data_IF_947117964458
#
_entry.id   IF_947117964458
#
_cell.length_a   1.000
_cell.length_b   1.000
_cell.length_c   1.000
_cell.angle_alpha   90.00
_cell.angle_beta   90.00
_cell.angle_gamma   90.00
#
_symmetry.space_group_name_H-M   'P 1'
#
loop_
_entity.id
_entity.type
_entity.pdbx_description
1 polymer ?
#
# COMPACT_ATOMS: atom_id res chain seq x y z
N UNK A 1 20.23 -10.50 18.15
CA UNK A 1 19.99 -9.37 17.09
C UNK A 1 20.72 -7.71 18.18
N UNK A 2 21.75 -7.25 17.33
CA UNK A 2 22.03 -6.14 17.87
C UNK A 2 21.26 -4.99 17.16
N UNK A 3 20.18 -3.97 18.71
CA UNK A 3 19.66 -3.32 18.60
C UNK A 3 20.30 -2.12 17.90
N UNK A 4 21.79 -1.63 17.94
CA UNK A 4 21.76 -0.56 16.71
C UNK A 4 21.77 -0.99 15.66
N UNK A 5 21.95 -2.23 15.28
CA UNK A 5 21.84 -2.67 14.03
C UNK A 5 20.59 -2.71 13.36
N UNK A 6 19.80 -2.98 13.85
CA UNK A 6 18.50 -3.34 13.77
C UNK A 6 17.24 -1.58 13.20
N UNK A 7 17.86 -0.49 14.19
CA UNK A 7 17.79 0.67 14.17
C UNK A 7 17.85 1.26 13.12
N UNK A 8 19.19 0.93 12.63
CA UNK A 8 19.86 1.18 11.32
C UNK A 8 19.34 0.91 10.17
N UNK A 9 18.90 -0.44 10.02
CA UNK A 9 18.18 -1.34 9.01
C UNK A 9 16.52 -0.35 8.62
N UNK A 10 16.25 -0.30 10.05
CA UNK A 10 14.98 0.23 9.92
C UNK A 10 14.50 1.72 9.40
N UNK A 11 15.75 2.77 9.45
CA UNK A 11 16.39 3.81 9.16
C UNK A 11 16.38 3.91 7.50
N UNK A 12 17.55 3.18 6.90
CA UNK A 12 17.70 2.96 6.03
C UNK A 12 16.32 2.66 4.80
N UNK A 13 15.59 1.62 5.95
CA UNK A 13 13.91 1.21 4.79
C UNK A 13 13.49 2.44 4.83
N UNK A 14 13.22 3.07 6.05
CA UNK A 14 12.11 4.33 6.28
C UNK A 14 12.77 5.43 4.99
N UNK A 15 14.10 5.52 4.81
CA UNK A 15 15.07 6.84 3.81
C UNK A 15 14.16 6.66 2.15
N UNK A 16 14.72 5.25 1.71
CA UNK A 16 14.32 4.43 0.92
C UNK A 16 13.11 4.52 0.45
N UNK A 17 11.87 4.27 1.14
CA UNK A 17 10.94 4.66 1.06
C UNK A 17 10.25 6.06 0.59
N UNK A 18 10.95 6.96 1.74
CA UNK A 18 10.30 8.28 2.00
C UNK A 18 11.32 9.02 0.63
N UNK A 19 12.67 8.61 -0.23
CA UNK A 19 13.20 8.90 -0.97
C UNK A 19 12.38 8.72 -2.74
N UNK A 20 11.45 8.14 -2.55
CA UNK A 20 11.03 7.87 -3.92
C UNK A 20 11.66 6.74 -4.80
N UNK A 21 12.71 6.74 -4.18
CA UNK A 21 13.69 5.60 -5.49
C UNK A 21 13.10 4.19 -5.25
N UNK A 22 12.23 3.92 -4.22
CA UNK A 22 11.37 2.59 -4.69
C UNK A 22 9.94 3.01 -5.29
N UNK A 23 9.71 2.83 -7.01
CA UNK A 23 8.36 3.10 -7.34
C UNK A 23 7.94 1.10 -8.03
N UNK A 24 6.89 1.62 -8.19
CA UNK A 24 6.09 -0.20 -8.39
C UNK A 24 7.31 -0.82 -9.35
N UNK A 25 7.34 0.15 -10.65
CA UNK A 25 8.20 -0.11 -11.74
C UNK A 25 9.48 -0.61 -11.51
N UNK A 26 10.05 -0.42 -10.76
CA UNK A 26 11.29 -0.74 -10.28
C UNK A 26 11.67 -2.10 -9.65
N UNK A 27 10.43 -1.97 -8.55
CA UNK A 27 10.25 -3.37 -7.84
C UNK A 27 9.97 -4.22 -9.01
N UNK A 28 9.01 -3.89 -9.80
CA UNK A 28 8.31 -4.88 -10.73
C UNK A 28 10.24 -5.60 -11.94
N UNK A 29 10.62 -4.78 -11.92
CA UNK A 29 11.30 -4.86 -12.76
C UNK A 29 12.89 -5.44 -11.84
N UNK A 30 12.86 -5.03 -10.88
CA UNK A 30 13.49 -5.76 -9.74
C UNK A 30 13.37 -7.62 -9.96
N UNK A 31 12.22 -7.64 -9.72
CA UNK A 31 11.41 -9.03 -9.45
C UNK A 31 11.56 -9.86 -10.75
N UNK A 32 11.40 -8.98 -12.35
CA UNK A 32 11.61 -9.37 -13.27
C UNK A 32 12.90 -10.25 -13.52
N UNK A 33 14.23 -9.62 -12.81
CA UNK A 33 15.38 -9.84 -12.81
C UNK A 33 15.98 -10.93 -12.49
N UNK A 34 15.40 -11.44 -10.63
CA UNK A 34 15.88 -12.09 -9.97
C UNK A 34 15.54 -13.09 -9.71
N UNK A 35 13.89 -13.25 -9.77
CA UNK A 35 12.71 -14.55 -9.94
C UNK A 35 13.12 -15.22 -11.74
N UNK A 36 12.94 -16.41 -11.52
CA UNK A 36 12.32 -17.39 -12.68
C UNK A 36 10.91 -17.46 -13.08
N UNK A 37 10.80 -17.08 -13.95
CA UNK A 37 9.51 -17.14 -14.43
C UNK A 37 8.53 -18.27 -14.09
N UNK A 38 7.14 -18.35 -13.47
CA UNK A 38 6.41 -19.25 -12.68
C UNK A 38 5.41 -18.30 -12.16
N UNK A 39 4.45 -19.20 -10.70
CA UNK A 39 3.50 -18.30 -10.77
C UNK A 39 4.06 -17.98 -9.24
N UNK A 40 5.30 -18.12 -8.57
CA UNK A 40 5.54 -17.16 -7.11
C UNK A 40 6.06 -15.47 -7.60
N UNK A 41 6.70 -15.52 -8.99
CA UNK A 41 6.82 -14.28 -9.78
C UNK A 41 5.77 -13.54 -9.63
N UNK A 42 4.51 -14.18 -10.60
CA UNK A 42 3.27 -13.72 -10.97
C UNK A 42 2.79 -13.14 -9.08
N UNK A 43 2.91 -13.86 -8.29
CA UNK A 43 2.22 -13.94 -6.90
C UNK A 43 2.83 -12.16 -6.53
N UNK A 44 4.26 -12.28 -6.58
CA UNK A 44 4.88 -11.47 -6.18
C UNK A 44 4.75 -10.19 -7.04
N UNK A 45 4.39 -10.10 -7.89
CA UNK A 45 4.08 -9.27 -8.65
C UNK A 45 2.62 -8.20 -8.33
N UNK A 46 1.97 -9.59 -8.55
CA UNK A 46 0.58 -8.59 -7.83
C UNK A 46 0.41 -8.42 -6.33
N UNK A 47 1.26 -9.17 -5.96
CA UNK A 47 1.50 -8.17 -4.01
C UNK A 47 2.11 -7.05 -4.38
N UNK A 48 3.12 -6.79 -4.97
CA UNK A 48 3.54 -5.00 -5.01
C UNK A 48 2.63 -4.13 -5.68
N UNK A 49 1.76 -4.62 -6.98
CA UNK A 49 0.83 -3.97 -7.49
C UNK A 49 -0.14 -3.63 -6.83
N UNK A 50 -0.70 -4.58 -5.59
CA UNK A 50 -1.92 -4.40 -4.82
C UNK A 50 -1.46 -3.16 -3.59
N UNK A 51 0.09 -3.74 -3.43
CA UNK A 51 0.62 -2.99 -2.23
C UNK A 51 0.66 -1.32 -2.71
N UNK A 52 1.47 -1.27 -3.74
CA UNK A 52 1.65 0.31 -4.53
C UNK A 52 0.02 1.00 -4.15
N UNK A 53 -1.12 0.12 -4.63
CA UNK A 53 -2.55 0.85 -4.65
C UNK A 53 -3.60 0.74 -3.74
N UNK A 54 -2.48 0.35 -2.68
CA UNK A 54 -3.35 0.60 -1.50
C UNK A 54 -3.31 1.80 -0.56
N UNK A 55 -4.33 2.86 -0.43
CA UNK A 55 -4.56 3.69 -0.50
C UNK A 55 -5.27 3.93 1.46
N UNK A 56 -4.89 4.53 2.51
CA UNK A 56 -4.86 4.66 3.66
C UNK A 56 -5.49 3.54 4.39
N UNK A 57 -4.31 2.51 4.38
CA UNK A 57 -4.31 1.26 4.63
C UNK A 57 -5.77 0.41 4.55
N UNK A 58 -6.19 0.91 3.85
CA UNK A 58 -7.70 0.30 3.42
C UNK A 58 -7.20 -1.64 2.75
N UNK A 59 -8.21 -1.77 3.54
CA UNK A 59 -7.82 -3.56 3.35
C UNK A 59 -9.25 -4.34 3.09
N UNK A 60 -9.82 -4.99 2.12
CA UNK A 60 -11.15 -5.72 1.94
C UNK A 60 -12.17 -4.95 1.76
N UNK A 61 -12.42 -4.12 1.45
CA UNK A 61 -13.19 -3.12 1.97
C UNK A 61 -13.48 -2.52 3.16
N UNK A 62 -12.44 -2.81 4.09
CA UNK A 62 -12.83 -2.13 5.59
C UNK A 62 -11.70 -1.40 5.83
N UNK A 63 -12.35 -0.13 6.25
CA UNK A 63 -10.97 0.90 7.05
C UNK A 63 -11.14 0.25 8.01
N UNK A 64 -9.99 -0.40 8.71
CA UNK A 64 -9.40 -1.11 9.70
C UNK A 64 -9.28 0.13 10.80
N UNK A 65 -8.46 1.22 10.40
CA UNK A 65 -8.00 2.20 11.10
C UNK A 65 -8.61 3.15 11.35
N UNK A 66 -9.30 3.50 10.70
CA UNK A 66 -10.21 4.70 10.24
C UNK A 66 -9.48 5.96 9.57
N UNK A 67 -8.23 5.47 8.83
CA UNK A 67 -7.38 6.91 8.12
C UNK A 67 -8.03 7.48 7.29
N UNK A 68 -8.73 6.33 6.22
CA UNK A 68 -9.51 6.56 5.19
C UNK A 68 -10.77 7.54 5.08
N UNK A 69 -11.54 7.14 6.27
CA UNK A 69 -12.63 8.37 6.71
C UNK A 69 -11.62 9.59 7.30
N UNK A 70 -11.01 9.62 8.00
CA UNK A 70 -9.98 10.69 8.76
C UNK A 70 -9.52 11.54 7.72
N UNK A 71 -9.32 10.69 6.60
CA UNK A 71 -8.43 11.55 5.30
C UNK A 71 -9.16 12.27 4.93
N UNK A 72 -10.90 11.69 4.57
CA UNK A 72 -11.76 12.15 3.41
C UNK A 72 -12.30 13.30 4.16
N UNK A 73 -12.25 13.45 5.65
CA UNK A 73 -12.38 14.29 6.61
C UNK A 73 -12.06 15.79 6.52
N UNK A 74 -10.07 15.40 6.57
CA UNK A 74 -9.64 16.50 6.47
C UNK A 74 -9.71 17.59 5.27
N UNK A 75 -10.31 16.42 4.17
CA UNK A 75 -10.22 17.19 2.73
C UNK A 75 -12.27 17.71 2.59
N UNK A 76 -12.43 17.69 3.54
CA UNK A 76 -14.00 18.64 3.99
C UNK A 76 -14.80 18.01 2.97
N UNK A 77 -14.60 16.76 3.24
CA UNK A 77 -15.63 15.64 2.66
C UNK A 77 -16.45 14.99 3.82
N UNK A 78 -17.71 14.32 3.73
CA UNK A 78 -18.53 13.82 5.28
C UNK A 78 -18.20 12.49 5.11
N UNK A 79 -17.30 11.52 4.09
CA UNK A 79 -17.29 10.35 4.68
C UNK A 79 -16.35 9.50 3.80
N UNK A 80 -15.37 9.13 4.38
CA UNK A 80 -14.50 8.07 3.72
C UNK A 80 -14.72 6.65 3.55
N UNK A 81 -14.54 6.02 2.31
CA UNK A 81 -15.41 4.32 2.88
C UNK A 81 -14.21 3.97 1.73
N UNK A 82 -13.30 2.60 2.39
CA UNK A 82 -12.76 1.76 1.25
C UNK A 82 -13.24 0.74 0.35
N UNK A 83 -12.77 1.36 -0.77
CA UNK A 83 -13.45 0.06 -2.20
C UNK A 83 -12.02 -0.38 -2.48
N UNK A 84 -12.33 -1.75 -2.09
CA UNK A 84 -11.01 -2.98 -2.08
C UNK A 84 -9.70 -2.64 -1.55
N UNK A 85 -8.53 -2.11 -1.72
CA UNK A 85 -7.22 -1.38 -1.28
C UNK A 85 -7.04 0.13 -1.39
N UNK A 86 -8.25 0.91 -1.81
CA UNK A 86 -8.52 2.40 -2.27
C UNK A 86 -9.29 2.78 -1.28
N UNK A 87 -9.48 4.40 -0.90
CA UNK A 87 -9.97 5.17 -0.07
C UNK A 87 -10.80 5.82 -1.44
N UNK A 88 -12.11 5.99 -1.05
CA UNK A 88 -12.88 6.98 -1.59
C UNK A 88 -13.96 8.12 -0.73
N UNK A 89 -13.96 8.58 -1.08
CA UNK A 89 -14.47 10.05 -0.43
C UNK A 89 -16.05 10.40 -0.84
N UNK A 90 -16.99 10.56 -0.14
CA UNK A 90 -18.29 10.47 -0.47
C UNK A 90 -18.88 9.73 -1.87
N UNK A 91 -18.59 8.65 -1.58
CA UNK A 91 -19.58 7.90 -2.25
C UNK A 91 -20.16 6.70 -1.82
N UNK A 92 -21.45 6.13 -2.35
CA UNK A 92 -22.35 5.24 -1.32
C UNK A 92 -21.49 3.95 -2.41
N UNK A 93 -21.17 2.99 -1.79
CA UNK A 93 -20.88 1.88 -2.77
C UNK A 93 -22.31 0.79 -2.99
N UNK A 94 -22.45 0.49 -4.02
CA UNK A 94 -23.33 -0.21 -4.42
C UNK A 94 -23.84 -1.71 -3.75
N UNK A 95 -22.82 -2.46 -3.27
CA UNK A 95 -22.91 -3.41 -2.64
C UNK A 95 -22.96 -3.33 -0.65
N UNK A 96 -22.74 -2.10 -0.60
CA UNK A 96 -23.11 -1.47 0.70
C UNK A 96 -24.51 -1.02 0.95
N UNK A 97 -25.51 -2.12 1.15
CA UNK A 97 -26.98 -1.72 1.55
C UNK A 97 -27.29 -2.06 2.43
#
# INVERSE_FOLDING_TARGET
MNSKLTVIVLLALITIASCGLINEKKVQQYLDEKLPNGVVKGALKSLVHKAAKNQNLCAFNVDTVGMCDADCKRQGKAKGVCHGTKCKCDVELSYKK
#
